data_IF_881095368948
#
_entry.id   IF_881095368948
#
_cell.length_a   1.000
_cell.length_b   1.000
_cell.length_c   1.000
_cell.angle_alpha   90.00
_cell.angle_beta   90.00
_cell.angle_gamma   90.00
#
_symmetry.space_group_name_H-M   'P 1'
#
loop_
_entity.id
_entity.type
_entity.pdbx_description
1 polymer ?
#
# COMPACT_ATOMS: atom_id res chain seq x y z
N UNK A 1 -31.98 41.15 -16.02
CA UNK A 1 -30.70 40.87 -15.38
C UNK A 1 -30.36 39.17 -15.80
N UNK A 2 -29.99 39.13 -16.41
CA UNK A 2 -29.55 37.32 -17.40
C UNK A 2 -29.10 36.76 -15.96
N UNK A 3 -29.41 35.37 -16.25
CA UNK A 3 -29.07 34.08 -15.41
C UNK A 3 -27.87 33.79 -15.96
N UNK A 4 -26.58 33.14 -15.06
CA UNK A 4 -25.63 33.00 -15.50
C UNK A 4 -25.66 31.25 -16.19
N UNK A 5 -25.18 30.74 -17.08
CA UNK A 5 -24.70 29.54 -17.87
C UNK A 5 -24.22 28.62 -17.32
N UNK A 6 -24.17 27.48 -17.12
CA UNK A 6 -24.05 26.14 -16.11
C UNK A 6 -22.14 26.17 -17.15
N UNK A 7 -21.18 25.96 -16.36
CA UNK A 7 -19.67 25.67 -16.80
C UNK A 7 -19.88 24.22 -17.54
N UNK A 8 -19.41 24.27 -18.42
CA UNK A 8 -19.13 23.20 -20.58
C UNK A 8 -17.98 22.47 -20.04
N UNK A 9 -17.05 23.21 -18.81
CA UNK A 9 -15.32 22.95 -19.47
C UNK A 9 -15.23 21.58 -19.06
N UNK A 10 -15.61 20.42 -17.84
CA UNK A 10 -15.16 19.43 -17.93
C UNK A 10 -14.88 18.44 -19.48
N UNK A 11 -15.99 18.34 -20.09
CA UNK A 11 -16.22 17.58 -21.24
C UNK A 11 -14.91 17.70 -22.35
N UNK A 12 -14.82 19.08 -22.59
CA UNK A 12 -13.49 19.66 -23.52
C UNK A 12 -12.54 18.81 -23.00
N UNK A 13 -11.96 18.49 -21.66
CA UNK A 13 -10.73 18.21 -21.49
C UNK A 13 -10.05 16.49 -21.73
N UNK A 14 -11.85 16.11 -21.72
CA UNK A 14 -11.72 14.19 -22.18
C UNK A 14 -11.27 14.12 -23.66
N UNK A 15 -11.66 14.60 -24.55
CA UNK A 15 -11.43 14.75 -26.05
C UNK A 15 -10.07 14.73 -26.51
N UNK A 16 -9.23 15.56 -25.91
CA UNK A 16 -8.33 15.67 -26.36
C UNK A 16 -6.70 14.89 -26.48
N UNK A 17 -6.90 14.22 -25.69
CA UNK A 17 -5.75 13.16 -24.99
C UNK A 17 -5.76 11.56 -26.08
N UNK A 18 -6.95 11.50 -26.92
CA UNK A 18 -7.01 10.50 -27.71
C UNK A 18 -6.12 10.80 -29.35
N UNK A 19 -5.91 11.79 -29.28
CA UNK A 19 -5.16 12.31 -30.60
C UNK A 19 -3.49 12.14 -30.92
N UNK A 20 -2.91 11.70 -30.53
CA UNK A 20 -1.26 12.04 -30.53
C UNK A 20 -0.20 10.51 -29.61
N UNK A 21 -0.95 9.58 -30.07
CA UNK A 21 0.48 8.53 -30.48
C UNK A 21 0.60 8.08 -31.53
N UNK A 22 1.73 8.32 -32.47
CA UNK A 22 2.41 8.46 -33.09
C UNK A 22 3.89 7.62 -33.08
N UNK A 23 3.85 6.38 -32.70
CA UNK A 23 5.38 5.46 -32.49
C UNK A 23 5.51 5.43 -33.75
N UNK A 24 7.50 5.76 -33.78
CA UNK A 24 8.23 5.50 -34.95
C UNK A 24 9.17 4.22 -34.09
N UNK A 25 9.30 3.40 -34.83
CA UNK A 25 10.57 2.47 -34.51
C UNK A 25 12.09 2.89 -34.67
N UNK A 26 12.85 2.64 -33.76
CA UNK A 26 14.07 3.10 -33.81
C UNK A 26 14.80 1.62 -34.32
N UNK A 27 15.90 2.05 -35.71
CA UNK A 27 16.72 1.18 -36.13
C UNK A 27 18.10 1.36 -35.57
N UNK A 28 18.96 -0.30 -35.23
CA UNK A 28 19.93 -0.45 -34.84
C UNK A 28 20.69 -0.56 -36.13
N UNK A 29 22.07 0.01 -36.64
CA UNK A 29 22.81 -0.28 -37.61
C UNK A 29 24.08 -1.06 -36.79
N UNK A 30 24.67 -2.48 -37.31
CA UNK A 30 25.37 -3.42 -37.31
C UNK A 30 26.80 -3.13 -37.98
N UNK A 31 27.60 -3.17 -36.93
CA UNK A 31 28.98 -3.42 -37.89
C UNK A 31 30.09 -4.49 -37.20
N UNK A 32 30.41 -5.46 -37.32
CA UNK A 32 31.50 -6.33 -36.48
C UNK A 32 32.46 -6.50 -37.43
N UNK A 33 33.62 -5.90 -37.24
CA UNK A 33 34.79 -6.44 -37.69
C UNK A 33 35.47 -7.62 -37.58
N UNK A 34 36.04 -8.53 -38.61
CA UNK A 34 36.63 -9.62 -38.69
C UNK A 34 37.98 -9.52 -38.08
N UNK A 35 38.09 -10.13 -36.94
CA UNK A 35 39.75 -10.51 -36.73
C UNK A 35 40.19 -12.19 -36.90
N UNK A 36 41.68 -11.72 -37.31
CA UNK A 36 42.01 -13.31 -37.74
C UNK A 36 42.32 -14.25 -36.94
N UNK A 37 42.28 -15.65 -37.49
CA UNK A 37 42.89 -17.00 -37.09
C UNK A 37 44.36 -17.35 -36.60
N UNK A 38 44.71 -17.53 -35.04
CA UNK A 38 45.91 -17.71 -35.11
C UNK A 38 45.84 -19.58 -34.76
N UNK A 39 46.59 -20.60 -34.81
CA UNK A 39 46.51 -21.65 -34.02
C UNK A 39 47.03 -21.98 -33.32
N UNK A 40 46.14 -22.44 -32.33
CA UNK A 40 46.32 -23.16 -31.00
C UNK A 40 46.52 -24.37 -30.91
N UNK A 41 47.22 -25.34 -31.14
CA UNK A 41 47.36 -26.68 -30.99
C UNK A 41 47.73 -26.87 -29.16
N UNK A 42 46.65 -27.67 -28.80
CA UNK A 42 47.07 -28.05 -27.22
C UNK A 42 45.62 -28.64 -26.59
N UNK A 43 45.72 -29.84 -26.96
CA UNK A 43 44.44 -30.91 -26.27
C UNK A 43 44.45 -31.00 -24.49
N UNK A 44 43.73 -30.12 -24.76
CA UNK A 44 42.93 -29.92 -22.60
C UNK A 44 41.88 -30.01 -22.18
N UNK A 45 41.24 -29.99 -23.33
CA UNK A 45 39.53 -29.26 -23.01
C UNK A 45 38.75 -30.49 -22.52
N UNK A 46 38.88 -31.45 -23.15
CA UNK A 46 37.93 -32.59 -22.81
C UNK A 46 37.74 -33.64 -21.75
N UNK A 47 38.44 -33.20 -20.52
CA UNK A 47 39.10 -33.77 -19.63
C UNK A 47 38.00 -33.01 -18.66
N UNK A 48 38.16 -31.32 -18.86
CA UNK A 48 37.08 -30.35 -17.93
C UNK A 48 35.94 -30.38 -18.15
N UNK A 49 35.46 -30.74 -19.56
CA UNK A 49 34.07 -30.53 -19.69
C UNK A 49 33.35 -31.86 -19.19
N UNK A 50 34.28 -33.18 -19.41
CA UNK A 50 33.31 -34.56 -18.74
C UNK A 50 33.34 -34.17 -16.70
N UNK A 51 34.38 -33.52 -16.42
CA UNK A 51 33.72 -33.39 -14.98
C UNK A 51 32.79 -32.37 -14.05
N UNK A 52 32.70 -31.38 -15.52
CA UNK A 52 31.46 -30.14 -15.27
C UNK A 52 30.20 -31.05 -15.90
N UNK A 53 30.42 -31.91 -16.04
CA UNK A 53 28.42 -32.47 -16.79
C UNK A 53 28.08 -33.52 -15.94
N UNK A 54 29.22 -34.31 -15.69
CA UNK A 54 28.74 -35.36 -14.41
C UNK A 54 28.31 -34.87 -13.00
N UNK A 55 28.96 -33.63 -12.80
CA UNK A 55 28.16 -32.57 -11.14
C UNK A 55 26.86 -32.36 -11.26
N UNK A 56 26.84 -31.96 -12.65
CA UNK A 56 24.69 -31.22 -12.87
C UNK A 56 24.13 -32.55 -12.99
N UNK A 57 24.66 -33.74 -13.35
CA UNK A 57 23.56 -34.11 -13.39
C UNK A 57 23.30 -35.71 -11.96
N UNK A 58 24.23 -35.38 -11.09
CA UNK A 58 24.00 -35.69 -9.59
C UNK A 58 23.02 -34.91 -9.01
N UNK A 59 23.67 -33.59 -9.13
CA UNK A 59 22.55 -32.80 -8.44
C UNK A 59 21.23 -32.54 -8.47
N UNK A 60 20.46 -32.90 -9.92
CA UNK A 60 19.43 -32.93 -10.41
C UNK A 60 18.33 -34.21 -10.36
N UNK A 61 19.19 -35.27 -10.13
CA UNK A 61 18.73 -36.66 -9.53
C UNK A 61 18.40 -36.66 -8.00
N UNK A 62 19.52 -36.01 -7.23
CA UNK A 62 19.34 -35.78 -5.42
C UNK A 62 17.67 -34.94 -4.95
N UNK A 63 17.42 -34.11 -6.43
CA UNK A 63 16.38 -33.08 -5.91
C UNK A 63 15.21 -33.59 -6.33
N UNK A 64 15.41 -34.36 -7.28
CA UNK A 64 13.51 -35.26 -8.08
C UNK A 64 13.62 -36.23 -6.55
N UNK A 65 14.32 -36.45 -6.10
CA UNK A 65 13.75 -37.59 -5.18
C UNK A 65 13.29 -37.27 -4.18
N UNK A 66 13.86 -36.22 -3.81
CA UNK A 66 13.13 -35.76 -2.56
C UNK A 66 12.28 -34.84 -2.35
N UNK A 67 11.11 -35.01 -3.88
CA UNK A 67 9.89 -34.47 -3.93
C UNK A 67 8.65 -35.64 -3.67
N UNK A 68 9.16 -36.75 -3.95
CA UNK A 68 8.07 -37.72 -3.65
C UNK A 68 7.73 -38.47 -2.61
N UNK A 69 8.26 -37.40 -1.37
CA UNK A 69 8.04 -38.40 0.02
C UNK A 69 7.47 -37.67 1.00
N UNK A 70 6.90 -36.66 0.77
CA UNK A 70 5.84 -35.69 2.00
C UNK A 70 4.44 -35.95 1.90
N UNK A 71 4.12 -36.34 3.21
CA UNK A 71 2.65 -36.85 3.12
C UNK A 71 1.96 -35.42 3.27
N UNK A 72 0.48 -35.38 3.07
CA UNK A 72 -0.53 -34.27 2.81
C UNK A 72 -0.76 -33.59 3.73
N UNK A 73 -0.95 -32.30 3.70
CA UNK A 73 -1.70 -31.26 4.37
C UNK A 73 -2.38 -31.59 5.43
N UNK A 74 -2.08 -30.83 6.48
CA UNK A 74 -3.27 -29.24 6.72
C UNK A 74 -3.06 -28.43 7.32
N UNK A 75 -2.57 -27.16 5.94
CA UNK A 75 -2.47 -26.08 6.22
C UNK A 75 -3.09 -24.94 5.97
N UNK A 76 -4.24 -25.17 5.17
CA UNK A 76 -5.31 -24.25 5.00
C UNK A 76 -6.15 -23.85 6.19
N UNK A 77 -6.56 -24.76 7.30
CA UNK A 77 -7.62 -24.88 8.33
C UNK A 77 -6.35 -23.85 9.26
N UNK A 78 -5.31 -23.77 9.36
CA UNK A 78 -4.44 -23.20 10.60
C UNK A 78 -4.57 -21.31 9.71
N UNK A 79 -5.14 -20.98 8.51
CA UNK A 79 -5.49 -19.73 7.97
C UNK A 79 -6.61 -19.30 8.32
N UNK A 80 -7.45 -20.17 8.47
CA UNK A 80 -8.91 -19.49 8.56
C UNK A 80 -9.24 -19.54 10.11
N UNK A 81 -8.22 -19.70 10.77
CA UNK A 81 -8.40 -19.73 12.23
C UNK A 81 -7.61 -18.36 12.82
N UNK A 82 -6.59 -18.25 12.04
CA UNK A 82 -5.96 -16.83 12.30
C UNK A 82 -6.97 -15.33 12.30
N UNK A 83 -7.60 -15.42 10.52
CA UNK A 83 -8.51 -15.17 10.08
C UNK A 83 -9.93 -14.98 11.19
N UNK A 84 -10.40 -15.52 11.51
CA UNK A 84 -11.52 -15.54 13.00
C UNK A 84 -10.95 -15.26 14.01
N UNK A 85 -9.68 -15.40 14.78
CA UNK A 85 -8.84 -14.02 15.43
C UNK A 85 -9.08 -12.87 15.36
N UNK A 86 -8.53 -12.37 14.26
CA UNK A 86 -8.80 -11.06 13.95
C UNK A 86 -10.36 -10.45 13.62
N UNK A 87 -11.49 -10.82 13.04
CA UNK A 87 -12.48 -10.50 13.13
C UNK A 87 -13.22 -10.44 14.66
N UNK A 88 -13.03 -11.66 15.42
CA UNK A 88 -13.71 -11.45 16.59
C UNK A 88 -13.28 -10.00 17.39
N UNK A 89 -14.56 -9.98 17.79
CA UNK A 89 -14.25 -8.64 19.09
C UNK A 89 -13.51 -8.75 20.39
N UNK A 90 -11.65 -8.19 20.50
CA UNK A 90 -11.15 -8.42 21.28
C UNK A 90 -11.55 -7.28 22.09
N UNK A 91 -11.41 -7.80 23.89
CA UNK A 91 -11.75 -6.87 24.76
C UNK A 91 -11.37 -5.46 24.65
N UNK A 92 -12.47 -4.29 24.55
CA UNK A 92 -11.45 -3.11 24.27
C UNK A 92 -10.07 -2.70 25.21
N UNK A 93 -9.14 -2.52 24.51
CA UNK A 93 -7.88 -1.69 25.30
C UNK A 93 -8.46 -0.38 25.49
N UNK A 94 -8.84 0.14 26.57
CA UNK A 94 -9.72 1.12 26.58
C UNK A 94 -8.48 2.15 27.24
N UNK A 95 -7.33 3.09 26.19
CA UNK A 95 -6.60 4.05 26.94
C UNK A 95 -7.13 5.21 27.43
N UNK A 96 -7.48 5.05 28.89
CA UNK A 96 -8.20 6.22 29.81
C UNK A 96 -7.36 7.60 29.21
N UNK A 97 -7.89 8.22 28.32
CA UNK A 97 -6.94 9.59 28.29
C UNK A 97 -8.41 10.32 29.41
N UNK A 98 -7.04 10.85 29.62
CA UNK A 98 -8.04 12.12 31.25
C UNK A 98 -8.58 13.18 29.99
N UNK A 99 -9.73 13.67 29.88
CA UNK A 99 -10.54 14.46 29.27
C UNK A 99 -10.21 15.43 30.00
N UNK A 100 -8.87 16.25 30.02
CA UNK A 100 -8.75 17.89 30.91
C UNK A 100 -10.13 18.70 30.13
N UNK A 101 -11.19 18.68 31.53
CA UNK A 101 -12.51 19.76 30.78
C UNK A 101 -12.05 21.18 30.85
N UNK A 102 -11.26 21.88 29.90
CA UNK A 102 -11.60 23.01 29.95
C UNK A 102 -13.35 23.29 29.53
N UNK A 103 -13.52 24.45 30.29
CA UNK A 103 -14.55 24.95 30.75
C UNK A 103 -15.28 25.77 29.55
N UNK A 104 -16.41 25.07 28.58
CA UNK A 104 -17.20 25.89 27.64
C UNK A 104 -17.36 26.80 27.65
N UNK A 105 -17.36 27.90 26.57
CA UNK A 105 -17.99 29.43 26.43
C UNK A 105 -19.58 28.86 26.24
N UNK A 106 -20.43 29.35 27.08
CA UNK A 106 -21.79 29.12 26.78
C UNK A 106 -22.12 30.05 25.89
N UNK A 107 -21.95 29.34 24.55
CA UNK A 107 -23.17 29.88 23.25
C UNK A 107 -23.29 29.05 22.44
N UNK A 108 -23.57 27.41 22.57
CA UNK A 108 -23.82 27.09 21.78
C UNK A 108 -25.00 26.97 20.12
N UNK A 109 -24.72 28.00 19.17
CA UNK A 109 -25.71 28.24 18.03
C UNK A 109 -26.05 26.56 17.84
N UNK A 110 -27.34 26.31 17.76
CA UNK A 110 -27.82 25.41 17.11
C UNK A 110 -27.12 25.22 15.68
N UNK A 111 -26.58 23.90 14.90
CA UNK A 111 -26.25 23.87 13.59
C UNK A 111 -26.75 24.32 12.67
N UNK A 112 -26.75 25.13 11.47
CA UNK A 112 -28.01 25.38 10.10
C UNK A 112 -27.78 23.74 9.89
N UNK A 113 -29.03 24.14 8.54
CA UNK A 113 -29.10 23.30 7.83
C UNK A 113 -27.77 22.88 6.97
N UNK A 114 -27.20 24.01 6.55
CA UNK A 114 -26.40 24.08 5.95
C UNK A 114 -25.14 23.24 6.28
N UNK A 115 -24.82 23.66 7.76
CA UNK A 115 -23.77 23.02 8.38
C UNK A 115 -23.82 21.17 8.57
N UNK A 116 -24.88 20.94 8.65
CA UNK A 116 -25.05 19.32 8.83
C UNK A 116 -25.36 18.68 7.43
N UNK A 117 -25.42 19.74 6.19
CA UNK A 117 -25.22 18.89 4.92
C UNK A 117 -24.12 18.61 4.88
N UNK A 118 -22.53 19.86 4.97
CA UNK A 118 -21.56 19.76 4.49
C UNK A 118 -21.14 18.89 5.64
N UNK A 119 -21.42 18.22 6.85
CA UNK A 119 -21.02 17.54 7.47
C UNK A 119 -21.01 15.93 7.58
N UNK A 120 -22.10 15.70 6.63
CA UNK A 120 -22.22 14.20 5.78
C UNK A 120 -22.25 14.02 4.82
N UNK A 121 -21.46 15.51 3.92
CA UNK A 121 -20.84 15.32 2.69
C UNK A 121 -19.63 14.52 3.31
N UNK A 122 -18.85 15.33 4.07
CA UNK A 122 -17.41 15.72 4.55
C UNK A 122 -17.50 13.54 5.07
N UNK A 123 -17.97 13.41 5.65
CA UNK A 123 -18.41 12.16 6.08
C UNK A 123 -18.36 10.60 4.89
N UNK A 124 -19.40 11.00 4.23
CA UNK A 124 -19.01 9.99 2.84
C UNK A 124 -18.18 9.90 1.51
N UNK A 125 -17.59 11.33 1.89
CA UNK A 125 -16.07 11.56 1.20
C UNK A 125 -14.81 10.44 1.77
N UNK A 126 -14.88 10.92 3.09
CA UNK A 126 -13.81 10.64 4.17
C UNK A 126 -14.39 8.97 3.95
N UNK A 127 -15.88 8.33 4.18
CA UNK A 127 -15.62 6.69 4.12
C UNK A 127 -15.24 6.47 2.58
N UNK A 128 -15.68 7.24 1.79
CA UNK A 128 -15.18 6.99 0.16
C UNK A 128 -13.48 6.68 0.20
N UNK A 129 -12.53 7.66 0.64
CA UNK A 129 -11.29 7.66 0.68
C UNK A 129 -10.90 5.99 1.30
N UNK A 130 -11.60 6.08 2.01
CA UNK A 130 -11.15 4.69 2.95
C UNK A 130 -11.13 3.52 2.20
N UNK A 131 -12.36 3.20 1.44
CA UNK A 131 -12.80 2.20 1.10
C UNK A 131 -12.03 1.76 -0.71
N UNK A 132 -11.78 3.39 -1.12
CA UNK A 132 -10.84 3.20 -1.85
C UNK A 132 -9.30 3.04 -1.85
N UNK A 133 -9.24 3.60 -0.74
CA UNK A 133 -7.69 2.41 -0.44
C UNK A 133 -7.65 1.27 0.05
N UNK A 134 -8.92 0.95 0.53
CA UNK A 134 -8.95 -0.49 0.89
C UNK A 134 -8.98 -1.32 0.19
N UNK A 135 -9.53 -0.86 -1.06
CA UNK A 135 -9.07 -1.68 -2.08
C UNK A 135 -7.92 -2.24 -3.01
N UNK A 136 -7.19 -1.23 -2.85
CA UNK A 136 -6.23 -1.04 -2.75
C UNK A 136 -4.86 -2.07 -2.10
N UNK A 137 -4.76 -1.85 -1.01
CA UNK A 137 -4.38 -2.32 0.20
C UNK A 137 -4.62 -4.20 -0.18
N UNK A 138 -6.22 -4.01 -0.46
CA UNK A 138 -6.69 -5.93 -0.38
C UNK A 138 -6.27 -6.36 -1.55
N UNK A 139 -5.79 -5.77 -2.41
CA UNK A 139 -4.91 -6.45 -4.27
C UNK A 139 -3.82 -6.54 -3.84
N UNK A 140 -3.10 -5.30 -2.71
CA UNK A 140 -1.54 -6.06 -2.47
C UNK A 140 -1.72 -7.70 -1.59
N UNK A 141 -2.47 -7.36 -1.01
CA UNK A 141 -2.45 -8.28 0.01
C UNK A 141 -2.90 -10.02 -0.87
N UNK A 142 -3.60 -9.71 -1.55
CA UNK A 142 -3.96 -10.97 -2.69
C UNK A 142 -3.03 -11.19 -3.56
N UNK A 143 -2.30 -9.87 -3.92
CA UNK A 143 -0.72 -10.35 -4.90
C UNK A 143 0.17 -10.81 -4.17
N UNK A 144 0.38 -10.41 -3.03
CA UNK A 144 1.75 -11.27 -2.24
C UNK A 144 1.38 -12.76 -1.69
N UNK A 145 0.06 -13.06 -1.54
CA UNK A 145 -0.42 -14.61 -1.83
C UNK A 145 0.33 -15.40 -3.44
N UNK A 146 -0.12 -14.71 -4.44
CA UNK A 146 -0.32 -15.25 -5.60
C UNK A 146 1.38 -14.91 -6.65
N UNK A 147 1.66 -14.56 -6.01
CA UNK A 147 3.25 -13.25 -6.89
C UNK A 147 4.07 -13.97 -7.19
N UNK A 148 4.70 -15.58 -6.33
CA UNK A 148 5.33 -16.42 -6.80
C UNK A 148 4.96 -17.11 -7.80
N UNK A 149 3.08 -17.47 -7.78
CA UNK A 149 3.37 -18.42 -8.96
C UNK A 149 2.64 -17.69 -10.41
N UNK A 150 2.66 -16.60 -10.20
CA UNK A 150 2.34 -15.65 -11.16
C UNK A 150 3.50 -15.44 -11.89
N UNK A 151 4.31 -14.85 -11.26
CA UNK A 151 5.70 -14.10 -11.45
C UNK A 151 6.76 -15.13 -12.66
N UNK A 152 6.14 -16.70 -12.04
CA UNK A 152 7.30 -17.66 -12.73
C UNK A 152 6.30 -17.81 -14.16
N UNK A 153 5.14 -17.51 -14.30
CA UNK A 153 4.63 -17.40 -16.01
C UNK A 153 4.63 -15.91 -16.54
N UNK A 154 4.54 -14.72 -16.13
CA UNK A 154 3.86 -13.81 -16.28
C UNK A 154 5.00 -12.71 -14.93
N UNK A 155 6.43 -12.36 -15.30
CA UNK A 155 7.32 -11.33 -14.74
C UNK A 155 6.67 -9.86 -14.56
N UNK A 156 5.96 -9.64 -15.64
CA UNK A 156 5.39 -8.20 -15.19
C UNK A 156 4.23 -8.25 -14.27
N UNK A 157 3.90 -9.29 -13.64
CA UNK A 157 2.89 -8.95 -12.43
C UNK A 157 3.82 -8.26 -10.85
N UNK A 158 5.04 -8.32 -11.47
CA UNK A 158 5.94 -7.85 -10.50
C UNK A 158 5.59 -6.21 -10.39
N UNK A 159 5.07 -5.71 -11.09
CA UNK A 159 4.80 -4.41 -11.73
C UNK A 159 3.47 -3.84 -10.71
N UNK A 160 2.74 -4.86 -10.36
CA UNK A 160 1.72 -4.35 -9.76
C UNK A 160 1.99 -3.60 -8.69
N UNK A 161 2.71 -4.04 -7.80
CA UNK A 161 3.24 -3.72 -6.80
C UNK A 161 3.45 -2.00 -6.69
N UNK A 162 4.35 -1.43 -7.66
CA UNK A 162 4.01 0.14 -8.11
C UNK A 162 3.02 0.66 -8.32
N UNK A 163 2.04 0.04 -9.18
CA UNK A 163 0.69 0.77 -9.30
C UNK A 163 -0.03 0.69 -8.39
N UNK A 164 -0.21 -0.85 -7.20
CA UNK A 164 -1.31 -0.96 -6.49
C UNK A 164 -0.70 0.75 -5.00
N UNK A 165 0.57 1.16 -5.06
CA UNK A 165 0.77 2.34 -4.16
C UNK A 165 0.55 3.24 -4.95
N UNK A 166 1.31 3.38 -5.94
CA UNK A 166 1.36 4.71 -6.96
C UNK A 166 -0.46 5.25 -7.19
N UNK A 167 -0.87 4.29 -7.90
CA UNK A 167 -2.63 4.82 -7.85
C UNK A 167 -3.21 5.63 -6.68
N UNK A 168 -3.44 4.95 -5.53
CA UNK A 168 -4.15 5.42 -4.50
C UNK A 168 -2.86 6.88 -3.70
N UNK A 169 -1.71 6.71 -4.05
CA UNK A 169 -0.80 7.61 -3.23
C UNK A 169 -1.25 8.95 -4.77
N UNK A 170 -1.05 8.84 -5.91
CA UNK A 170 -1.41 10.13 -6.92
C UNK A 170 -3.12 10.47 -6.33
N UNK A 171 -3.72 9.55 -6.28
CA UNK A 171 -5.14 9.83 -5.99
C UNK A 171 -5.24 10.36 -4.72
N UNK A 172 -4.86 10.15 -3.01
CA UNK A 172 -4.75 10.87 -2.46
C UNK A 172 -3.87 12.46 -2.59
N UNK A 173 -2.70 12.41 -3.49
CA UNK A 173 -2.21 13.62 -2.97
C UNK A 173 -3.10 14.77 -3.65
N UNK A 174 -4.00 14.33 -4.95
CA UNK A 174 -5.02 15.37 -5.50
C UNK A 174 -6.26 15.48 -5.13
N UNK A 175 -6.38 14.28 -4.89
CA UNK A 175 -8.00 14.22 -5.31
C UNK A 175 -8.71 13.66 -3.60
N UNK A 176 -8.53 13.51 -3.07
CA UNK A 176 -8.70 13.04 -1.41
C UNK A 176 -9.20 14.08 -0.43
N UNK A 177 -8.75 15.93 -0.81
CA UNK A 177 -8.91 17.04 -0.11
C UNK A 177 -9.05 18.15 -1.83
N UNK A 178 -10.14 18.16 -2.03
CA UNK A 178 -10.09 19.38 -3.81
C UNK A 178 -10.02 19.89 -3.28
N UNK A 179 -10.51 20.60 -1.98
CA UNK A 179 -9.99 22.13 -1.41
C UNK A 179 -8.80 22.24 -1.20
N UNK A 180 -8.18 21.66 -0.79
CA UNK A 180 -6.63 21.77 -0.33
C UNK A 180 -5.72 21.65 -1.23
N UNK A 181 -4.48 22.28 -1.24
CA UNK A 181 -3.11 22.54 -2.13
C UNK A 181 -3.02 20.66 -2.34
N UNK A 182 -3.00 20.55 -3.86
CA UNK A 182 -2.08 21.22 -4.69
C UNK A 182 -3.52 21.95 -5.64
N UNK A 183 -5.03 21.34 -5.87
CA UNK A 183 -5.86 21.89 -6.67
C UNK A 183 -6.62 22.77 -5.89
N UNK A 184 -6.85 22.65 -4.79
CA UNK A 184 -7.88 23.54 -3.85
C UNK A 184 -7.48 25.26 -3.45
N UNK A 185 -8.01 25.77 -2.75
CA UNK A 185 -7.83 27.66 -2.31
C UNK A 185 -6.86 27.32 -1.37
N UNK A 186 -6.93 26.28 -0.36
CA UNK A 186 -6.39 25.68 1.22
C UNK A 186 -4.56 26.00 0.81
N UNK A 187 -4.14 27.01 0.98
CA UNK A 187 -2.73 26.69 0.79
C UNK A 187 -1.88 25.53 1.67
N UNK A 188 -0.53 25.30 1.38
CA UNK A 188 0.20 24.48 2.41
C UNK A 188 0.41 24.93 3.76
N UNK A 189 0.68 26.27 3.62
CA UNK A 189 0.80 26.59 5.13
C UNK A 189 -0.85 26.53 5.93
N UNK A 190 -1.59 26.65 5.44
CA UNK A 190 -2.68 26.35 6.03
C UNK A 190 -3.09 25.06 6.75
N UNK A 191 -2.73 23.75 5.55
CA UNK A 191 -3.16 22.87 5.57
C UNK A 191 -2.32 22.35 6.89
N UNK A 192 -1.01 22.42 6.95
CA UNK A 192 0.35 22.22 7.88
C UNK A 192 0.25 22.48 9.27
N UNK A 193 -0.68 23.62 9.55
CA UNK A 193 -0.84 24.46 10.60
C UNK A 193 -2.41 24.24 11.39
N UNK A 194 -3.47 24.30 10.23
CA UNK A 194 -4.64 24.36 10.71
C UNK A 194 -5.44 23.06 10.53
N UNK A 195 -5.31 22.30 9.48
CA UNK A 195 -5.92 21.08 9.36
C UNK A 195 -4.75 19.72 9.78
N UNK A 196 -5.21 18.82 10.74
CA UNK A 196 -4.75 17.83 11.09
C UNK A 196 -4.69 16.80 9.55
N UNK A 197 -6.22 16.35 9.67
CA UNK A 197 -6.78 15.70 8.96
C UNK A 197 -5.99 15.77 7.14
N UNK A 198 -6.16 16.66 6.87
CA UNK A 198 -5.30 17.05 5.26
C UNK A 198 -3.83 17.08 5.07
N UNK A 199 -3.24 17.35 6.31
CA UNK A 199 -1.81 16.77 6.44
C UNK A 199 -1.51 16.04 6.27
N UNK A 200 -2.68 14.96 7.35
CA UNK A 200 -2.25 13.13 7.29
C UNK A 200 -2.09 12.72 5.44
N UNK A 201 -3.49 13.35 5.12
CA UNK A 201 -3.66 12.44 3.87
C UNK A 201 -2.43 12.86 2.88
N UNK A 202 -1.64 13.83 2.98
CA UNK A 202 -0.78 14.34 2.15
C UNK A 202 0.97 13.66 2.92
N UNK A 203 0.99 13.50 4.16
CA UNK A 203 1.59 12.85 4.36
C UNK A 203 1.75 10.62 4.12
N UNK A 204 0.53 10.49 4.40
CA UNK A 204 0.08 9.07 3.72
C UNK A 204 0.33 8.89 2.31
N UNK A 205 -0.12 10.11 1.31
CA UNK A 205 0.12 9.96 -0.02
C UNK A 205 1.29 9.88 -0.72
N UNK A 206 2.28 11.02 0.46
CA UNK A 206 4.18 10.53 0.23
C UNK A 206 4.59 9.50 0.70
N UNK A 207 3.73 8.59 1.55
CA UNK A 207 3.74 6.88 1.63
C UNK A 207 4.14 6.18 0.97
N UNK A 208 2.90 6.39 0.50
CA UNK A 208 2.35 5.72 -0.78
C UNK A 208 3.33 5.87 -1.87
N UNK A 209 3.45 6.73 -2.78
CA UNK A 209 4.45 7.37 -3.45
C UNK A 209 5.84 7.02 -2.97
N UNK A 210 6.07 6.81 -1.70
CA UNK A 210 7.57 6.37 -1.54
C UNK A 210 7.57 4.64 -1.70
N UNK A 211 6.55 4.13 -1.03
CA UNK A 211 6.44 2.28 -1.17
C UNK A 211 6.39 2.16 -2.78
N UNK A 212 5.72 2.87 -3.51
CA UNK A 212 5.76 2.48 -4.92
C UNK A 212 7.41 2.58 -5.65
N UNK A 213 7.86 4.10 -5.60
CA UNK A 213 9.35 3.82 -5.77
C UNK A 213 10.11 2.62 -5.06
N UNK A 214 10.09 2.77 -4.01
CA UNK A 214 10.92 1.49 -3.17
C UNK A 214 10.56 -0.19 -4.29
N UNK A 215 9.28 -0.41 -3.88
CA UNK A 215 8.75 -1.55 -4.73
C UNK A 215 9.19 -1.34 -6.55
N UNK A 216 8.78 -0.58 -7.18
CA UNK A 216 10.18 -0.38 -8.65
C UNK A 216 11.24 -0.44 -8.76
N UNK A 217 11.84 0.33 -7.83
CA UNK A 217 13.68 0.08 -7.57
C UNK A 217 14.00 -1.40 -7.40
N UNK A 218 13.00 -2.01 -6.65
CA UNK A 218 13.63 -3.30 -5.56
C UNK A 218 13.03 -4.11 -7.33
N UNK A 219 12.09 -4.50 -7.98
CA UNK A 219 12.33 -5.17 -9.75
C UNK A 219 12.87 -4.29 -10.11
N UNK A 220 13.60 -3.60 -10.41
CA UNK A 220 14.75 -3.13 -11.50
C UNK A 220 16.00 -3.58 -10.50
N UNK A 221 15.87 -3.97 -9.62
CA UNK A 221 17.15 -4.71 -9.26
C UNK A 221 18.49 -3.30 -8.38
N UNK A 222 18.09 -2.22 -8.64
CA UNK A 222 18.71 -1.14 -8.38
C UNK A 222 18.67 -0.38 -6.80
N UNK A 223 18.01 -1.16 -5.66
CA UNK A 223 18.51 -1.24 -4.26
C UNK A 223 19.56 -2.25 -3.90
N UNK A 224 20.54 -1.81 -2.72
CA UNK A 224 21.37 -3.00 -2.64
C UNK A 224 22.13 -2.34 -1.23
N UNK A 225 22.42 -3.30 -1.00
CA UNK A 225 22.67 -3.41 0.44
C UNK A 225 21.80 -4.47 1.61
N UNK A 226 21.93 -4.55 2.80
CA UNK A 226 21.45 -4.82 3.88
C UNK A 226 19.82 -4.60 3.99
N UNK A 227 19.51 -2.98 4.48
CA UNK A 227 19.11 -1.53 4.83
C UNK A 227 18.18 -1.65 3.69
N UNK A 228 18.28 -2.11 2.81
CA UNK A 228 17.03 -1.99 1.79
C UNK A 228 15.78 -3.29 2.18
N UNK A 229 16.05 -4.12 3.13
CA UNK A 229 15.04 -4.57 3.43
C UNK A 229 13.96 -4.01 4.45
N UNK A 230 14.36 -2.70 5.04
CA UNK A 230 14.02 -2.18 6.46
C UNK A 230 13.15 -1.13 5.42
N UNK A 231 13.58 -0.45 4.25
CA UNK A 231 12.33 0.77 3.60
C UNK A 231 10.87 0.70 3.68
N UNK A 232 10.80 -0.50 3.10
CA UNK A 232 9.02 -1.11 3.37
C UNK A 232 8.39 -0.78 4.35
N UNK A 233 9.22 -1.66 5.81
CA UNK A 233 8.68 -1.93 6.57
C UNK A 233 9.04 -0.56 7.65
N UNK A 234 9.66 0.16 7.35
CA UNK A 234 9.76 1.74 8.11
C UNK A 234 8.65 2.72 7.66
N UNK A 235 8.39 2.56 6.24
CA UNK A 235 7.21 3.55 5.79
C UNK A 235 6.03 3.30 5.67
N UNK A 236 5.65 1.83 6.02
CA UNK A 236 4.53 0.82 6.64
C UNK A 236 4.49 1.16 8.34
N UNK A 237 5.24 1.26 8.94
CA UNK A 237 5.20 1.59 10.41
C UNK A 237 5.35 2.94 10.32
N UNK A 238 5.59 4.20 9.34
CA UNK A 238 5.31 5.40 9.72
C UNK A 238 3.58 5.69 9.60
N UNK A 239 3.38 4.93 8.54
CA UNK A 239 2.22 5.09 8.39
C UNK A 239 1.32 4.37 9.39
N UNK A 240 1.14 3.53 10.31
CA UNK A 240 0.83 2.93 11.10
C UNK A 240 1.27 3.91 11.78
N UNK A 241 1.89 4.27 12.74
CA UNK A 241 2.16 5.37 13.92
C UNK A 241 1.32 6.60 13.56
N UNK A 242 1.25 6.79 12.34
CA UNK A 242 0.52 8.07 12.00
C UNK A 242 -1.18 8.31 12.33
N UNK A 243 -1.66 6.88 11.83
CA UNK A 243 -3.00 6.57 12.59
C UNK A 243 -3.37 6.69 14.12
N UNK A 244 -2.20 6.55 15.27
CA UNK A 244 -2.74 6.86 16.12
C UNK A 244 -2.74 8.20 16.59
N UNK A 245 -2.47 9.20 15.74
CA UNK A 245 -2.76 10.49 15.69
C UNK A 245 -3.78 11.18 15.24
N UNK A 246 -4.55 10.09 14.51
CA UNK A 246 -5.88 10.79 13.35
C UNK A 246 -6.86 11.74 14.28
N UNK A 247 -7.17 13.00 14.10
CA UNK A 247 -7.10 13.48 15.26
C UNK A 247 -9.29 13.54 15.28
N UNK A 248 -9.60 12.79 16.08
CA UNK A 248 -10.96 13.22 17.07
C UNK A 248 -11.67 14.48 16.88
N UNK A 249 -10.79 15.22 16.72
CA UNK A 249 -10.98 16.69 16.87
C UNK A 249 -11.92 17.55 16.00
N UNK A 250 -11.07 16.79 14.62
CA UNK A 250 -11.94 16.98 13.04
C UNK A 250 -13.79 17.45 13.56
N UNK A 251 -14.11 16.02 14.17
CA UNK A 251 -15.63 15.92 14.39
C UNK A 251 -16.01 16.54 15.24
N UNK A 252 -15.37 17.18 16.57
CA UNK A 252 -15.89 17.85 17.56
C UNK A 252 -16.45 19.18 17.26
N UNK A 253 -16.18 19.73 16.37
CA UNK A 253 -16.45 20.68 16.39
C UNK A 253 -17.64 21.55 16.66
N UNK A 254 -18.43 21.26 17.62
CA UNK A 254 -19.94 21.55 18.06
C UNK A 254 -21.21 21.03 18.10
N UNK A 255 -21.18 19.35 18.56
CA UNK A 255 -22.13 19.00 18.67
C UNK A 255 -22.71 17.75 19.86
N UNK A 256 -23.89 17.77 20.02
CA UNK A 256 -24.74 17.01 20.85
C UNK A 256 -23.88 15.40 21.82
N UNK A 257 -24.11 15.00 22.58
CA UNK A 257 -23.96 13.39 23.47
C UNK A 257 -23.60 12.20 22.20
N UNK A 258 -24.20 12.23 20.95
CA UNK A 258 -23.93 11.17 20.20
C UNK A 258 -22.87 10.97 19.23
N UNK A 259 -22.40 13.21 19.04
CA UNK A 259 -20.56 12.87 18.39
C UNK A 259 -19.94 12.50 19.45
N UNK A 260 -20.13 11.89 20.35
CA UNK A 260 -18.68 11.23 21.41
C UNK A 260 -19.09 9.84 20.59
N UNK A 261 -19.57 9.58 20.42
CA UNK A 261 -20.02 7.82 20.41
C UNK A 261 -19.69 7.84 18.84
N UNK A 262 -19.73 8.69 17.92
CA UNK A 262 -19.03 8.28 16.20
C UNK A 262 -17.26 8.90 16.24
N UNK A 263 -16.99 9.58 17.77
CA UNK A 263 -15.25 10.19 17.71
C UNK A 263 -15.20 8.67 17.61
N UNK A 264 -15.48 8.17 19.36
CA UNK A 264 -14.88 7.00 19.77
C UNK A 264 -14.45 5.43 18.58
N UNK A 265 -15.56 5.61 18.11
CA UNK A 265 -15.48 4.41 16.52
C UNK A 265 -14.78 4.63 15.76
N UNK A 266 -14.85 5.65 15.04
CA UNK A 266 -13.50 6.16 14.63
C UNK A 266 -12.26 6.07 15.27
N UNK A 267 -12.08 6.84 16.33
CA UNK A 267 -10.74 6.24 16.83
C UNK A 267 -10.12 4.85 16.79
N UNK A 268 -11.23 4.17 17.60
CA UNK A 268 -11.32 2.51 17.51
C UNK A 268 -10.85 1.87 16.16
N UNK A 269 -11.21 2.04 15.38
CA UNK A 269 -11.29 1.82 13.93
C UNK A 269 -9.30 1.71 13.61
N UNK A 270 -9.30 3.59 13.58
CA UNK A 270 -8.24 3.64 13.60
C UNK A 270 -6.63 3.02 14.61
N UNK A 271 -7.23 2.70 15.60
CA UNK A 271 -5.99 1.82 16.17
C UNK A 271 -6.26 0.57 16.02
N UNK A 272 -7.22 0.07 15.62
CA UNK A 272 -7.31 -1.52 14.48
C UNK A 272 -6.26 -1.55 13.20
N UNK A 273 -6.44 -0.58 12.43
CA UNK A 273 -5.45 -0.06 11.54
C UNK A 273 -4.38 -0.21 11.60
N UNK A 274 -4.04 1.21 12.68
CA UNK A 274 -2.35 0.92 13.42
C UNK A 274 -1.83 -0.30 13.76
N UNK A 275 -2.25 -1.47 14.59
CA UNK A 275 -2.13 -2.32 15.13
C UNK A 275 -1.57 -3.61 13.77
N UNK A 276 -2.85 -3.72 13.05
CA UNK A 276 -2.49 -4.76 12.11
C UNK A 276 -1.51 -3.89 10.94
N UNK A 277 -1.28 -2.59 11.21
CA UNK A 277 0.00 -2.07 10.06
C UNK A 277 1.24 -1.87 10.56
N UNK A 278 1.02 -2.30 12.19
CA UNK A 278 2.67 -2.33 12.95
C UNK A 278 2.73 -4.05 12.22
N UNK A 279 2.08 -4.55 12.63
CA UNK A 279 2.42 -6.24 12.17
C UNK A 279 2.66 -6.62 10.99
N UNK A 280 2.08 -5.82 9.77
CA UNK A 280 2.31 -5.72 8.72
C UNK A 280 3.89 -5.31 8.74
N UNK A 281 4.67 -4.26 9.00
CA UNK A 281 5.77 -3.68 9.15
C UNK A 281 7.07 -4.65 9.69
N UNK A 282 6.33 -5.33 10.66
CA UNK A 282 7.17 -6.33 11.42
C UNK A 282 7.18 -8.09 10.94
N UNK A 283 5.79 -8.10 10.54
CA UNK A 283 6.32 -9.47 9.65
C UNK A 283 7.03 -9.10 8.50
N UNK A 284 6.77 -8.24 7.24
CA UNK A 284 7.54 -7.55 6.43
C UNK A 284 9.14 -7.47 6.64
N UNK A 285 9.89 -7.10 7.71
CA UNK A 285 10.92 -7.03 8.26
C UNK A 285 11.57 -8.42 8.66
N UNK A 286 11.08 -9.21 9.15
CA UNK A 286 11.04 -10.26 8.95
C UNK A 286 11.88 -11.32 7.88
N UNK A 287 10.23 -11.06 7.18
CA UNK A 287 10.26 -11.79 6.23
C UNK A 287 11.64 -11.43 4.71
N UNK A 288 11.93 -10.51 4.84
CA UNK A 288 12.90 -9.64 3.96
C UNK A 288 14.17 -9.55 4.24
N UNK A 289 14.50 -9.58 5.37
CA UNK A 289 15.74 -9.89 6.15
C UNK A 289 16.42 -11.39 5.82
N UNK A 290 15.01 -12.60 5.83
CA UNK A 290 15.66 -13.79 5.82
C UNK A 290 15.87 -15.01 7.05
N UNK A 291 16.06 -14.42 8.12
CA UNK A 291 16.54 -14.30 9.69
C UNK A 291 15.43 -15.62 10.25
N UNK A 292 14.13 -15.51 10.25
CA UNK A 292 13.55 -16.90 10.86
C UNK A 292 11.78 -16.90 10.04
N UNK A 293 11.79 -17.77 9.87
CA UNK A 293 10.56 -18.44 9.26
C UNK A 293 9.70 -17.77 8.46
N UNK A 294 11.01 -17.19 7.24
CA UNK A 294 10.45 -16.76 5.80
C UNK A 294 9.22 -16.62 5.64
N UNK A 295 8.91 -18.48 5.45
CA UNK A 295 7.44 -18.75 4.86
C UNK A 295 6.61 -18.10 5.23
N UNK A 296 6.68 -18.53 6.97
CA UNK A 296 5.36 -18.22 8.00
C UNK A 296 4.77 -16.76 7.26
N UNK A 297 6.29 -15.83 7.64
CA UNK A 297 6.22 -14.61 7.93
C UNK A 297 5.69 -14.02 6.69
N UNK A 298 6.39 -13.97 5.33
CA UNK A 298 5.39 -13.76 3.96
C UNK A 298 3.70 -14.05 3.78
N UNK A 299 3.48 -15.21 4.02
CA UNK A 299 1.86 -15.24 4.69
C UNK A 299 1.78 -14.27 5.72
N UNK A 300 1.86 -14.12 6.23
CA UNK A 300 1.02 -13.71 7.84
C UNK A 300 1.30 -11.82 7.67
N UNK A 301 2.16 -11.38 6.31
CA UNK A 301 2.84 -10.02 6.05
C UNK A 301 1.47 -10.41 5.04
N UNK A 302 1.16 -11.17 3.91
CA UNK A 302 0.16 -11.10 3.15
C UNK A 302 -1.26 -11.06 3.57
N UNK A 303 -1.63 -12.02 4.58
CA UNK A 303 -3.05 -12.05 5.07
C UNK A 303 -3.24 -10.43 5.94
N UNK A 304 -2.20 -9.99 6.67
CA UNK A 304 -2.04 -9.10 7.31
C UNK A 304 -2.43 -7.55 6.40
N UNK A 305 -2.29 -7.52 4.99
CA UNK A 305 -2.61 -6.79 4.23
C UNK A 305 -3.96 -6.74 3.58
N UNK A 306 -4.52 -8.25 3.47
CA UNK A 306 -5.84 -8.44 3.57
C UNK A 306 -6.70 -8.04 4.01
N UNK A 307 -6.22 -8.35 5.88
CA UNK A 307 -7.02 -7.83 6.95
C UNK A 307 -7.33 -6.52 7.03
N UNK A 308 -6.02 -5.66 6.20
CA UNK A 308 -6.48 -4.32 6.79
C UNK A 308 -7.04 -3.62 5.49
N UNK A 309 -6.76 -4.36 4.19
CA UNK A 309 -8.00 -3.87 3.18
C UNK A 309 -8.91 -4.26 3.26
N UNK A 310 -9.98 -5.31 4.04
CA UNK A 310 -11.27 -5.54 4.45
C UNK A 310 -11.64 -4.01 5.26
N UNK A 311 -10.65 -4.16 6.65
CA UNK A 311 -11.46 -2.89 7.45
C UNK A 311 -11.19 -1.91 6.90
N UNK A 312 -10.13 -1.22 6.52
CA UNK A 312 -10.65 -0.32 5.80
C UNK A 312 -12.03 -0.27 4.46
N UNK A 313 -11.96 -0.72 3.78
CA UNK A 313 -13.15 -1.31 2.87
C UNK A 313 -14.75 -1.32 3.91
N UNK A 314 -14.82 -2.06 4.94
CA UNK A 314 -15.78 -1.57 6.14
C UNK A 314 -15.55 -0.39 7.40
N UNK A 315 -15.08 0.83 6.85
CA UNK A 315 -15.01 1.67 7.36
C UNK A 315 -16.08 2.62 7.49
N UNK A 316 -16.40 2.59 8.37
CA UNK A 316 -17.98 3.91 8.26
C UNK A 316 -17.80 5.05 9.97
N UNK A 317 -17.94 6.09 9.36
CA UNK A 317 -17.93 7.05 10.18
C UNK A 317 -19.02 7.62 10.99
#
# INVERSE_FOLDING_TARGET
MRSPDPPTSLFRFYSRIEANASIRPFVIPGHVPSLPLFPFRGNGLDEIEHLWHNRRCMKHKSRKEKWHSMPGKPRLLAGLLWMALATAPWPGFSFQHDAQHHAMPSSAQQPSSSDLAKLEADKRFSEFNHRFAGIFVLLIGILALLESRLAERFGVVRYLWFFFFFIPGIYLLFFSDPESWPLGEQTLYYVVTQNMQVLQHKIFSLLLLGLSVVEYLRIRKRLRGWWTAFLFPALAGAGAALLLFHSSAAHAAGMDPSAHLSMQKIEHQHIYFAVVGFGIALSKAIADTGRFHTRLMRVLFALLMVTLGLLLITYTE
#
